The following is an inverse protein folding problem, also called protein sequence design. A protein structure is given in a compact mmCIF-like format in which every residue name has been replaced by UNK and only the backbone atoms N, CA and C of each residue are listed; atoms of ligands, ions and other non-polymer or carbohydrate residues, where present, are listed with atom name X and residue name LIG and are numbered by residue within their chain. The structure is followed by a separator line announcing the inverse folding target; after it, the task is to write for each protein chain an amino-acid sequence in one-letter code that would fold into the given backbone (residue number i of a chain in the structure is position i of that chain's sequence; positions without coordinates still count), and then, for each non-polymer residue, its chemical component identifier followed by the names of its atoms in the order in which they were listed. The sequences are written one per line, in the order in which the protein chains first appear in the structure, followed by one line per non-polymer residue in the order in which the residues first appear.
data_IF_875460585394
#
_entry.id   IF_875460585394
#
_cell.length_a   1.000
_cell.length_b   1.000
_cell.length_c   1.000
_cell.angle_alpha   90.00
_cell.angle_beta   90.00
_cell.angle_gamma   90.00
#
_symmetry.space_group_name_H-M   'P 1'
#
loop_
_entity.id
_entity.type
_entity.pdbx_description
1 polymer ?
#
# COMPACT_ATOMS: atom_id res chain seq x y z
N UNK A 1 -0.30 -9.31 10.22
CA UNK A 1 -0.30 -8.72 9.07
C UNK A 1 -1.32 -7.30 9.35
N UNK A 2 -1.69 -6.08 8.65
CA UNK A 2 -2.89 -5.76 8.85
C UNK A 2 -3.78 -6.53 7.99
N UNK A 3 -4.44 -7.58 8.70
CA UNK A 3 -4.56 -8.72 8.10
C UNK A 3 -6.26 -8.15 7.53
N UNK A 4 -6.56 -9.00 6.17
CA UNK A 4 -8.00 -8.79 5.83
C UNK A 4 -8.53 -10.01 5.33
N UNK A 5 -9.70 -10.45 5.56
CA UNK A 5 -10.09 -11.60 4.86
C UNK A 5 -10.55 -10.89 3.40
N UNK A 6 -11.14 -11.79 2.68
CA UNK A 6 -11.27 -11.90 1.03
C UNK A 6 -12.75 -11.42 1.47
N UNK A 7 -13.69 -11.48 2.45
CA UNK A 7 -14.94 -10.76 2.60
C UNK A 7 -15.25 -9.14 2.85
N UNK A 8 -13.65 -8.87 3.47
CA UNK A 8 -13.35 -7.63 3.18
C UNK A 8 -12.91 -6.75 1.99
N UNK A 9 -12.66 -7.30 1.42
CA UNK A 9 -13.20 -6.53 0.15
C UNK A 9 -14.09 -6.25 -0.73
N UNK A 10 -14.39 -5.26 -0.94
CA UNK A 10 -15.67 -4.84 -1.84
C UNK A 10 -15.50 -5.57 -2.91
N UNK A 11 -16.69 -6.25 -3.31
CA UNK A 11 -16.91 -6.53 -4.49
C UNK A 11 -16.77 -6.22 -5.81
N UNK A 12 -17.10 -4.60 -5.50
CA UNK A 12 -16.65 -4.11 -6.92
C UNK A 12 -15.07 -3.92 -7.46
N UNK A 13 -14.43 -4.20 -6.30
CA UNK A 13 -12.74 -4.41 -6.57
C UNK A 13 -12.45 -5.60 -7.27
N UNK A 14 -12.69 -5.44 -8.70
CA UNK A 14 -12.66 -6.39 -9.56
C UNK A 14 -11.17 -6.96 -10.41
N UNK A 15 -10.36 -5.90 -10.44
CA UNK A 15 -9.41 -5.48 -10.96
C UNK A 15 -8.23 -5.42 -10.35
N UNK A 16 -6.95 -5.43 -10.71
CA UNK A 16 -5.70 -5.30 -9.83
C UNK A 16 -5.34 -3.65 -9.52
N UNK A 17 -5.88 -3.10 -10.64
CA UNK A 17 -5.86 -1.23 -10.46
C UNK A 17 -6.71 -0.89 -8.96
N UNK A 18 -7.80 -1.50 -9.24
CA UNK A 18 -8.73 -1.49 -7.87
C UNK A 18 -8.29 -1.88 -6.61
N UNK A 19 -8.01 -2.73 -6.40
CA UNK A 19 -7.01 -3.56 -5.50
C UNK A 19 -5.87 -2.82 -4.72
N UNK A 20 -5.20 -2.18 -5.46
CA UNK A 20 -3.64 -1.21 -5.63
C UNK A 20 -4.61 0.12 -4.97
N UNK A 21 -5.27 0.47 -5.51
CA UNK A 21 -5.97 1.55 -5.00
C UNK A 21 -6.58 1.98 -3.43
N UNK A 22 -7.38 0.62 -3.46
CA UNK A 22 -7.84 -0.07 -2.15
C UNK A 22 -6.69 -0.11 -1.09
N UNK A 23 -6.09 -1.06 -1.38
CA UNK A 23 -4.36 -1.83 -0.54
C UNK A 23 -3.94 -0.19 0.25
N UNK A 24 -3.36 0.80 -0.94
CA UNK A 24 -2.35 1.95 -0.62
C UNK A 24 -2.94 2.94 -0.18
N UNK A 25 -4.32 2.95 -0.09
CA UNK A 25 -5.40 4.04 0.73
C UNK A 25 -5.35 3.97 2.10
N UNK A 26 -5.95 2.79 2.40
CA UNK A 26 -5.98 1.69 3.89
C UNK A 26 -4.63 2.01 4.40
N UNK A 27 -3.54 1.77 3.69
CA UNK A 27 -2.16 1.86 4.21
C UNK A 27 -1.57 2.59 4.73
N UNK A 28 -1.98 3.84 4.03
CA UNK A 28 -2.34 5.16 3.96
C UNK A 28 -2.66 5.91 5.65
N UNK A 29 -3.55 5.36 5.16
CA UNK A 29 -5.28 5.49 6.31
C UNK A 29 -4.42 5.48 7.73
N UNK A 30 -4.15 4.02 7.87
CA UNK A 30 -3.92 3.54 9.20
C UNK A 30 -2.11 3.48 9.48
N UNK A 31 -1.56 3.79 8.60
CA UNK A 31 0.54 4.28 8.88
C UNK A 31 0.70 5.60 8.58
N UNK A 32 -0.30 6.37 8.77
CA UNK A 32 0.36 8.22 7.84
C UNK A 32 1.86 8.58 8.87
N UNK A 33 1.70 8.05 10.19
CA UNK A 33 3.36 8.82 10.83
C UNK A 33 4.17 7.58 10.66
N UNK A 34 4.00 6.84 10.51
CA UNK A 34 5.36 5.28 10.49
C UNK A 34 5.79 5.61 9.45
N UNK A 35 7.29 5.58 10.01
CA UNK A 35 8.29 5.95 8.62
C UNK A 35 9.05 4.96 8.63
N UNK A 36 10.51 4.19 8.05
CA UNK A 36 11.26 3.85 7.61
C UNK A 36 12.89 4.45 7.14
N UNK A 37 13.69 3.93 8.02
CA UNK A 37 15.15 4.61 7.18
C UNK A 37 14.94 3.70 5.89
N UNK A 38 15.39 4.68 4.83
CA UNK A 38 15.35 4.12 3.70
C UNK A 38 16.77 4.62 2.51
N UNK A 39 17.66 5.90 2.76
CA UNK A 39 18.75 6.05 2.85
C UNK A 39 19.33 7.10 4.14
N UNK A 40 20.94 6.77 3.85
CA UNK A 40 21.56 7.37 4.93
C UNK A 40 21.10 8.45 5.91
N UNK A 41 20.58 8.72 7.10
CA UNK A 41 20.40 10.28 7.54
C UNK A 41 18.56 10.81 7.07
N UNK A 42 17.79 9.28 6.78
CA UNK A 42 16.48 9.76 5.41
C UNK A 42 15.62 9.34 6.14
N UNK A 43 14.34 9.73 7.17
CA UNK A 43 13.06 9.03 7.02
C UNK A 43 12.41 9.36 6.44
N UNK A 44 12.27 8.15 5.63
CA UNK A 44 10.87 8.67 4.32
C UNK A 44 9.24 7.67 5.29
N UNK A 45 8.17 8.38 4.90
CA UNK A 45 6.74 7.56 5.43
C UNK A 45 6.61 6.46 4.75
N UNK A 46 5.92 5.33 5.67
CA UNK A 46 5.87 4.04 4.71
C UNK A 46 4.88 3.64 3.94
N UNK A 47 3.79 4.47 4.03
CA UNK A 47 2.60 4.68 2.86
C UNK A 47 2.57 6.18 3.08
N UNK A 48 2.12 6.44 1.72
CA UNK A 48 1.77 7.78 1.16
C UNK A 48 0.81 7.34 -0.12
N UNK A 49 -0.29 8.21 -0.13
CA UNK A 49 -1.16 8.10 -1.08
C UNK A 49 -1.99 9.14 -1.25
N UNK A 50 -2.48 9.59 -2.28
CA UNK A 50 -3.61 10.31 -3.13
C UNK A 50 -4.05 10.38 -4.33
N UNK A 51 -5.02 11.09 -4.48
CA UNK A 51 -5.30 11.86 -6.00
C UNK A 51 -4.36 13.02 -6.40
N UNK A 52 -3.51 12.78 -7.50
CA UNK A 52 -2.67 13.69 -8.26
C UNK A 52 -3.33 13.85 -9.18
N UNK A 53 -3.69 15.40 -9.71
CA UNK A 53 -3.48 16.01 -11.00
C UNK A 53 -2.14 15.94 -11.97
N UNK A 54 -2.34 15.66 -12.69
CA UNK A 54 -1.40 15.62 -13.85
C UNK A 54 -1.46 16.33 -14.87
N UNK A 55 -0.72 17.57 -14.97
CA UNK A 55 -0.68 18.86 -15.53
C UNK A 55 -0.12 18.85 -16.73
N UNK A 56 1.13 18.16 -16.78
CA UNK A 56 2.03 18.05 -17.94
C UNK A 56 1.21 16.81 -18.98
N UNK A 57 0.23 16.81 -19.03
CA UNK A 57 -0.39 16.12 -20.05
C UNK A 57 -1.92 16.83 -20.68
N UNK A 58 -2.10 16.93 -21.68
CA UNK A 58 -3.36 17.49 -22.31
C UNK A 58 -4.47 16.40 -23.05
N UNK A 59 -6.04 16.42 -22.64
CA UNK A 59 -6.22 16.49 -21.49
C UNK A 59 -5.26 16.65 -20.28
N UNK A 60 -5.28 17.23 -19.03
CA UNK A 60 -4.82 17.28 -17.48
C UNK A 60 -5.84 16.06 -16.96
N UNK A 61 -4.77 14.98 -16.44
CA UNK A 61 -5.60 13.97 -15.61
C UNK A 61 -5.17 14.00 -14.23
N UNK A 62 -6.08 13.27 -13.52
CA UNK A 62 -6.54 12.76 -12.29
C UNK A 62 -5.86 11.32 -11.99
N UNK A 63 -4.71 11.12 -11.68
CA UNK A 63 -3.95 9.71 -11.69
C UNK A 63 -4.18 9.48 -9.76
N UNK A 64 -4.09 8.29 -9.56
CA UNK A 64 -4.15 7.63 -8.29
C UNK A 64 -2.35 7.91 -8.18
N UNK A 65 -1.72 8.34 -7.44
CA UNK A 65 -0.14 8.16 -6.95
C UNK A 65 -0.24 7.34 -5.62
N UNK A 66 0.76 6.48 -5.31
CA UNK A 66 1.09 5.90 -4.23
C UNK A 66 2.43 5.46 -4.43
N UNK A 67 3.01 5.57 -3.10
CA UNK A 67 4.58 4.96 -2.19
C UNK A 67 4.44 4.45 -1.18
N UNK A 68 4.90 3.10 -1.37
CA UNK A 68 4.36 2.11 -0.22
C UNK A 68 5.92 1.29 0.31
N UNK A 69 6.34 1.36 1.30
CA UNK A 69 7.57 0.33 1.81
C UNK A 69 7.01 -0.63 2.78
N UNK A 70 7.47 -2.14 2.12
CA UNK A 70 6.44 -2.82 3.10
C UNK A 70 8.30 -3.77 3.35
N UNK A 71 8.35 -4.01 4.81
CA UNK A 71 9.52 -4.67 5.60
C UNK A 71 9.67 -6.32 4.08
N UNK A 72 10.44 -6.50 4.52
CA UNK A 72 10.68 -8.13 3.91
C UNK A 72 11.68 -8.77 4.51
N UNK A 73 11.72 -10.29 4.64
CA UNK A 73 11.85 -10.96 5.23
C UNK A 73 13.15 -11.10 4.45
N UNK A 74 14.01 -12.03 5.25
CA UNK A 74 15.90 -12.04 4.11
C UNK A 74 16.13 -12.85 3.20
N UNK A 75 15.32 -14.41 3.29
CA UNK A 75 15.13 -14.93 1.96
C UNK A 75 14.94 -14.76 0.66
N UNK A 76 14.07 -13.83 0.73
CA UNK A 76 13.33 -13.02 -0.74
C UNK A 76 14.20 -12.96 -1.59
N UNK A 77 15.73 -12.91 -1.40
CA UNK A 77 16.13 -12.54 -2.64
C UNK A 77 17.22 -14.14 -3.21
N UNK A 78 16.86 -15.37 -2.36
CA UNK A 78 17.23 -16.93 -2.80
C UNK A 78 16.30 -17.75 -2.66
N UNK A 79 14.95 -17.25 -2.24
CA UNK A 79 13.72 -18.01 -2.74
C UNK A 79 13.04 -18.65 -3.82
N UNK A 80 12.69 -20.32 -3.79
CA UNK A 80 12.30 -20.23 -4.57
C UNK A 80 10.47 -20.41 -4.87
N UNK A 81 10.34 -18.79 -3.87
CA UNK A 81 9.08 -18.87 -3.51
C UNK A 81 8.69 -17.24 -4.22
N UNK A 82 6.92 -16.72 -3.93
CA UNK A 82 6.68 -15.33 -5.00
C UNK A 82 7.10 -14.57 -3.85
N UNK A 83 7.81 -13.25 -4.44
CA UNK A 83 8.24 -12.13 -3.53
C UNK A 83 7.08 -11.70 -2.51
N UNK A 84 5.93 -11.66 -2.58
CA UNK A 84 4.56 -11.39 -1.78
C UNK A 84 4.65 -11.99 -0.19
N UNK A 85 5.17 -13.72 -0.37
CA UNK A 85 5.30 -14.39 0.45
C UNK A 85 5.87 -13.99 1.73
N UNK A 86 6.97 -13.60 1.22
CA UNK A 86 8.01 -12.61 2.23
C UNK A 86 7.65 -11.20 2.86
N UNK A 87 6.51 -10.85 1.94
CA UNK A 87 6.31 -9.45 3.11
C UNK A 87 5.32 -9.31 4.71
N UNK A 88 6.15 -8.41 4.98
CA UNK A 88 5.82 -8.41 6.84
C UNK A 88 5.13 -7.31 6.81
N UNK A 89 4.49 -7.49 8.06
CA UNK A 89 3.77 -6.78 8.70
C UNK A 89 4.46 -4.88 8.72
N UNK A 90 3.78 -3.95 8.22
CA UNK A 90 4.28 -2.79 8.78
C UNK A 90 3.60 -2.42 10.31
N UNK A 91 2.55 -2.98 10.61
CA UNK A 91 1.84 -3.06 12.22
C UNK A 91 0.98 -3.87 12.42
N UNK A 92 -0.04 -3.57 13.50
CA UNK A 92 -1.24 -4.18 13.87
C UNK A 92 -1.81 -3.27 14.01
N UNK A 93 -3.06 -3.12 12.86
CA UNK A 93 -4.56 -2.43 13.25
C UNK A 93 -5.61 -2.86 12.25
N UNK A 94 -6.67 -2.23 12.62
CA UNK A 94 -7.91 -3.18 11.72
C UNK A 94 -8.43 -2.41 11.06
N UNK A 95 -9.10 -2.94 9.40
CA UNK A 95 -9.40 -2.16 8.56
C UNK A 95 -10.28 -1.46 8.81
N UNK A 96 -10.61 -0.08 8.52
CA UNK A 96 -11.74 0.56 9.20
C UNK A 96 -12.81 0.35 7.83
N UNK A 97 -14.17 0.29 9.09
CA UNK A 97 -15.50 -0.07 8.40
C UNK A 97 -15.98 0.51 6.84
N UNK A 98 -15.58 1.52 6.52
CA UNK A 98 -15.83 2.70 5.49
C UNK A 98 -15.30 2.09 4.24
N UNK A 99 -13.89 1.53 4.73
CA UNK A 99 -13.09 0.34 3.54
C UNK A 99 -13.81 -1.24 3.04
N UNK A 100 -14.25 -0.97 4.00
CA UNK A 100 -15.43 -2.55 3.56
C UNK A 100 -16.90 -2.56 2.96
N UNK A 101 -17.44 -3.48 2.93
CA UNK A 101 -18.58 -3.72 2.36
C UNK A 101 -19.24 -5.31 2.65
#
# INVERSE_FOLDING_TARGET
MTAFSTSDIPSSINSLEKLAVWTTTILNELYPGTTAIEASGQAARVAEAGPFLITAVDPQQWRHIARISIPLNDPWRRGNAKIWTFAQDIGSASIPTEYKS
#
